data_IF_349850792703
#
_entry.id   IF_349850792703
#
_cell.length_a   1.000
_cell.length_b   1.000
_cell.length_c   1.000
_cell.angle_alpha   90.00
_cell.angle_beta   90.00
_cell.angle_gamma   90.00
#
_symmetry.space_group_name_H-M   'P 1'
#
loop_
_entity.id
_entity.type
_entity.pdbx_description
1 polymer ?
#
# COMPACT_ATOMS: atom_id res chain seq x y z
N UNK A 1 1.92 12.07 6.87
CA UNK A 1 0.52 12.28 6.07
C UNK A 1 -0.01 11.19 5.55
N UNK A 2 -1.54 10.70 5.87
CA UNK A 2 -2.02 9.71 5.58
C UNK A 2 -2.58 9.83 4.14
N UNK A 3 -2.72 9.00 3.26
CA UNK A 3 -3.40 9.23 1.93
C UNK A 3 -4.19 7.49 1.45
N UNK A 4 -4.40 8.26 0.17
CA UNK A 4 -5.26 6.80 -0.60
C UNK A 4 -5.19 6.31 -1.91
N UNK A 5 -5.43 5.10 -1.79
CA UNK A 5 -6.15 4.93 -3.50
C UNK A 5 -7.07 3.76 -3.74
N UNK A 6 -7.77 3.72 -4.65
CA UNK A 6 -8.91 2.79 -4.85
C UNK A 6 -8.43 1.85 -5.80
N UNK A 7 -8.01 0.32 -5.72
CA UNK A 7 -7.46 -0.82 -6.44
C UNK A 7 -8.38 -0.74 -7.79
N UNK A 8 -8.24 -0.89 -8.76
CA UNK A 8 -9.09 -0.79 -9.59
C UNK A 8 -9.39 -2.56 -10.37
N UNK A 9 -8.65 -3.25 -9.52
CA UNK A 9 -9.08 -4.86 -10.14
C UNK A 9 -10.01 -5.30 -8.80
N UNK A 10 -9.88 -4.97 -7.92
CA UNK A 10 -10.83 -5.07 -6.85
C UNK A 10 -11.99 -4.39 -6.17
N UNK A 11 -11.99 -3.18 -6.31
CA UNK A 11 -12.99 -1.91 -6.05
C UNK A 11 -12.18 -1.79 -4.77
N UNK A 12 -10.96 -2.26 -3.76
CA UNK A 12 -10.84 -1.78 -2.06
C UNK A 12 -9.82 -0.72 -2.11
N UNK A 13 -10.42 0.32 -1.11
CA UNK A 13 -9.96 1.13 -0.94
C UNK A 13 -8.91 0.99 0.16
N UNK A 14 -7.41 1.80 -0.48
CA UNK A 14 -6.23 1.40 0.49
C UNK A 14 -5.91 2.74 1.16
N UNK A 15 -5.87 2.50 2.73
CA UNK A 15 -5.51 4.01 3.21
C UNK A 15 -3.57 3.81 3.93
N UNK A 16 -3.04 4.50 3.17
CA UNK A 16 -1.25 4.43 3.41
C UNK A 16 -0.68 5.69 4.14
N UNK A 17 0.40 5.30 4.42
CA UNK A 17 1.26 6.17 5.26
C UNK A 17 2.97 5.70 4.94
N UNK A 18 4.00 6.91 4.84
CA UNK A 18 5.69 6.52 4.24
C UNK A 18 6.05 7.46 5.41
N UNK A 19 6.54 6.84 6.87
CA UNK A 19 7.13 7.25 7.51
C UNK A 19 8.38 6.57 7.53
N UNK A 20 9.45 7.70 7.77
CA UNK A 20 10.85 7.31 7.45
C UNK A 20 11.31 6.15 6.76
N UNK A 21 10.86 5.96 5.55
CA UNK A 21 10.84 5.22 4.37
C UNK A 21 10.25 4.05 4.89
N UNK A 22 9.31 3.62 5.29
CA UNK A 22 8.50 2.69 5.64
C UNK A 22 6.67 2.99 5.39
N UNK A 23 6.48 2.09 4.37
CA UNK A 23 5.23 1.76 3.98
C UNK A 23 4.36 1.67 4.62
N UNK A 24 3.28 1.82 5.44
CA UNK A 24 2.27 1.37 6.14
C UNK A 24 1.02 1.37 5.08
N UNK A 25 0.10 0.30 5.51
CA UNK A 25 -1.05 0.49 4.62
C UNK A 25 -2.26 -0.47 5.74
N UNK A 26 -3.57 0.40 5.02
CA UNK A 26 -4.46 -0.63 5.38
C UNK A 26 -6.11 -0.65 4.83
N UNK A 27 -6.91 -1.72 4.80
CA UNK A 27 -8.00 -1.59 4.25
C UNK A 27 -9.59 -1.26 5.12
N UNK A 28 -9.84 0.35 5.09
CA UNK A 28 -10.60 0.87 5.98
C UNK A 28 -11.37 -0.67 6.88
N UNK A 29 -11.77 -0.12 8.06
CA UNK A 29 -11.79 -1.08 9.18
C UNK A 29 -11.31 -1.69 9.59
N UNK A 30 -9.56 -1.90 9.26
CA UNK A 30 -8.61 -2.96 9.35
C UNK A 30 -7.83 -2.13 10.08
N UNK A 31 -6.78 -2.83 10.90
CA UNK A 31 -5.50 -2.67 11.55
C UNK A 31 -4.21 -2.36 10.37
N UNK A 32 -3.22 -1.50 10.83
CA UNK A 32 -2.37 -1.28 10.34
C UNK A 32 -1.28 -2.17 9.74
N UNK A 33 -0.79 -2.31 8.34
CA UNK A 33 0.10 -3.32 8.42
C UNK A 33 1.33 -2.69 7.21
N UNK A 34 2.41 -3.04 7.53
CA UNK A 34 4.19 -2.71 7.17
C UNK A 34 3.68 -3.22 5.24
N UNK A 35 4.10 -3.12 4.70
CA UNK A 35 4.45 -3.64 3.69
C UNK A 35 5.75 -3.84 3.43
N UNK A 36 5.76 -5.29 3.08
CA UNK A 36 6.84 -6.19 3.20
C UNK A 36 7.24 -6.07 1.35
N UNK A 37 8.46 -5.42 1.21
CA UNK A 37 9.26 -5.03 -0.35
C UNK A 37 9.36 -6.86 -0.45
N UNK A 38 10.31 -7.15 0.12
CA UNK A 38 10.66 -8.58 -0.69
C UNK A 38 9.59 -9.63 -0.59
N UNK A 39 8.06 -9.79 -0.04
CA UNK A 39 7.03 -10.67 0.00
C UNK A 39 5.96 -10.00 -1.31
N UNK A 40 6.33 -9.99 -2.60
CA UNK A 40 5.74 -9.81 -3.75
C UNK A 40 4.59 -10.66 -3.82
N UNK A 41 4.22 -11.81 -3.30
CA UNK A 41 3.14 -12.89 -3.08
C UNK A 41 1.90 -12.55 -2.16
N UNK A 42 2.18 -11.59 -1.35
CA UNK A 42 1.52 -11.15 -0.09
C UNK A 42 0.42 -9.73 -1.11
N UNK A 43 0.84 -9.96 -2.28
CA UNK A 43 0.05 -8.65 -2.94
C UNK A 43 -0.85 -9.06 -4.23
N UNK A 44 -1.55 -8.15 -5.01
CA UNK A 44 -1.02 -8.64 -6.87
C UNK A 44 -0.42 -7.66 -6.76
N UNK A 45 -0.49 -7.80 -8.35
CA UNK A 45 0.75 -6.86 -9.10
C UNK A 45 0.54 -5.56 -9.07
N UNK A 46 -1.28 -5.39 -9.34
CA UNK A 46 -1.55 -3.93 -9.28
C UNK A 46 -0.67 -2.69 -7.76
N UNK A 47 -1.32 -3.69 -6.85
CA UNK A 47 -0.80 -3.29 -5.76
C UNK A 47 0.07 -3.14 -5.40
N UNK A 48 1.30 -4.09 -5.46
CA UNK A 48 2.63 -4.39 -5.44
C UNK A 48 3.05 -3.04 -6.01
N UNK A 49 2.89 -2.77 -7.26
CA UNK A 49 3.73 -1.96 -8.19
C UNK A 49 2.81 -0.67 -8.12
N UNK A 50 1.82 -0.65 -6.95
CA UNK A 50 1.20 1.08 -6.39
C UNK A 50 2.37 1.48 -5.70
N UNK A 51 2.77 0.02 -4.63
CA UNK A 51 3.08 0.67 -3.43
C UNK A 51 4.33 0.76 -3.53
N UNK A 52 4.93 0.20 -4.27
CA UNK A 52 6.73 0.47 -5.19
C UNK A 52 6.92 1.74 -5.11
N UNK A 53 5.92 2.41 -5.96
CA UNK A 53 5.81 3.58 -6.86
C UNK A 53 5.55 4.66 -5.49
N UNK A 54 5.17 4.51 -4.52
CA UNK A 54 4.33 5.26 -3.83
C UNK A 54 5.77 5.33 -2.32
N UNK A 55 6.75 4.46 -2.55
CA UNK A 55 7.91 4.09 -1.68
C UNK A 55 8.61 5.01 -2.23
N UNK A 56 9.07 5.08 -4.17
CA UNK A 56 10.01 5.75 -4.43
C UNK A 56 9.71 7.39 -4.81
N UNK A 57 8.57 7.88 -3.99
CA UNK A 57 8.13 8.80 -3.64
C UNK A 57 7.56 9.43 -5.17
N UNK A 58 7.07 8.59 -6.18
CA UNK A 58 6.32 9.60 -7.15
C UNK A 58 4.69 9.65 -6.94
#
# INVERSE_FOLDING_TARGET
MVKKFKSPVDGLEFIYQVVDGQLSYKIKGTDWQDFILEDKRAYSDYEYKEFVSLLEGN
#
